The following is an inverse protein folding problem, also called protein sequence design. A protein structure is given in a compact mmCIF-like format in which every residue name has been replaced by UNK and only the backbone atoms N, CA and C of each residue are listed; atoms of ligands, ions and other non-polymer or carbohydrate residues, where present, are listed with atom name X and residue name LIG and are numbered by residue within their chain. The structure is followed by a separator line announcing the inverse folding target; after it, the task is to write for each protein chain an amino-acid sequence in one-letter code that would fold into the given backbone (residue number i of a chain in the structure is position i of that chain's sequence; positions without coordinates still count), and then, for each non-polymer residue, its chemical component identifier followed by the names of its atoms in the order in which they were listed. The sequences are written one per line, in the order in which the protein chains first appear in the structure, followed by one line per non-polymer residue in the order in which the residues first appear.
data_IF_395344318299
#
_entry.id   IF_395344318299
#
_cell.length_a   1.000
_cell.length_b   1.000
_cell.length_c   1.000
_cell.angle_alpha   90.00
_cell.angle_beta   90.00
_cell.angle_gamma   90.00
#
_symmetry.space_group_name_H-M   'P 1'
#
loop_
_entity.id
_entity.type
_entity.pdbx_description
1 polymer ?
#
# COMPACT_ATOMS: atom_id res chain seq x y z
N UNK A 1 22.81 -3.38 2.31
CA UNK A 1 21.80 -3.33 3.34
C UNK A 1 21.84 -1.50 3.41
N UNK A 2 20.45 -1.19 4.07
CA UNK A 2 20.67 0.07 4.15
C UNK A 2 20.84 0.84 5.62
N UNK A 3 21.82 1.35 6.26
CA UNK A 3 22.52 1.66 6.87
C UNK A 3 21.62 2.47 8.00
N UNK A 4 20.41 2.50 7.77
CA UNK A 4 19.57 3.22 8.36
C UNK A 4 18.71 2.68 9.39
N UNK A 5 18.33 1.16 9.23
CA UNK A 5 18.27 -0.22 10.09
C UNK A 5 18.85 -0.05 11.06
N UNK A 6 19.89 0.23 11.34
CA UNK A 6 20.73 -0.02 12.84
C UNK A 6 20.54 1.04 13.71
N UNK A 7 19.65 2.28 13.68
CA UNK A 7 19.11 2.76 14.01
C UNK A 7 17.89 2.35 15.07
N UNK A 8 17.27 1.81 14.85
CA UNK A 8 16.02 1.06 15.33
C UNK A 8 17.06 -0.05 16.96
N UNK A 9 16.60 0.56 18.07
CA UNK A 9 16.69 0.18 19.35
C UNK A 9 15.94 -1.07 19.81
N UNK A 10 14.74 -0.51 19.28
CA UNK A 10 13.67 -1.71 19.89
C UNK A 10 12.70 -2.02 18.54
N UNK A 11 12.19 -3.41 18.38
CA UNK A 11 11.85 -3.92 17.55
C UNK A 11 10.57 -3.00 17.43
N UNK A 12 9.80 -3.18 18.71
CA UNK A 12 8.31 -2.38 19.12
C UNK A 12 8.19 -1.13 18.49
N UNK A 13 9.09 -0.55 18.31
CA UNK A 13 8.99 1.18 17.37
C UNK A 13 8.71 1.09 15.63
N UNK A 14 8.67 -0.18 15.14
CA UNK A 14 8.39 -0.14 14.14
C UNK A 14 9.06 0.39 12.95
N UNK A 15 10.52 1.13 13.38
CA UNK A 15 10.83 1.81 12.35
C UNK A 15 11.01 1.30 10.66
N UNK A 16 10.29 2.57 9.74
CA UNK A 16 10.16 2.28 8.31
C UNK A 16 10.46 3.41 7.95
N UNK A 17 11.05 3.22 6.69
CA UNK A 17 11.04 3.92 5.64
C UNK A 17 9.81 4.17 4.81
N UNK A 18 9.51 5.33 4.43
CA UNK A 18 8.04 5.25 3.24
C UNK A 18 8.54 5.49 2.00
N UNK A 19 7.98 4.37 1.29
CA UNK A 19 8.68 4.96 -0.57
C UNK A 19 6.99 5.28 -0.74
N UNK A 20 7.06 6.52 -1.64
CA UNK A 20 5.89 7.15 -2.33
C UNK A 20 5.61 6.93 -4.10
N UNK A 21 4.64 5.96 -4.40
CA UNK A 21 3.95 6.17 -5.69
C UNK A 21 2.68 6.43 -5.79
N UNK A 22 2.60 6.24 -7.13
CA UNK A 22 0.95 6.86 -7.74
C UNK A 22 0.92 5.65 -8.66
N UNK A 23 -0.62 5.58 -9.15
CA UNK A 23 -1.23 5.51 -10.64
C UNK A 23 -1.79 6.10 -10.69
N UNK A 24 -2.62 6.58 -11.88
CA UNK A 24 -3.99 6.55 -12.94
C UNK A 24 -4.84 5.07 -13.01
N UNK A 25 -5.84 5.18 -12.71
CA UNK A 25 -6.66 4.74 -13.34
C UNK A 25 -8.01 5.53 -13.66
N UNK A 26 -8.20 4.76 -14.95
CA UNK A 26 -9.47 4.85 -15.87
C UNK A 26 -10.38 4.57 -15.29
N UNK A 27 -11.70 5.09 -14.98
CA UNK A 27 -13.08 4.52 -14.60
C UNK A 27 -13.94 5.51 -15.58
N UNK A 28 -15.12 4.81 -15.64
CA UNK A 28 -16.45 5.38 -15.96
C UNK A 28 -16.91 7.38 -15.74
N UNK A 29 -16.41 7.36 -14.64
CA UNK A 29 -16.12 9.01 -13.96
C UNK A 29 -15.23 9.99 -14.33
N UNK A 30 -14.13 9.35 -14.94
CA UNK A 30 -13.01 9.59 -15.17
C UNK A 30 -11.85 9.23 -14.62
N UNK A 31 -10.12 9.95 -15.08
CA UNK A 31 -8.90 9.54 -14.41
C UNK A 31 -8.95 9.75 -12.81
N UNK A 32 -8.81 8.68 -12.16
CA UNK A 32 -8.87 8.28 -10.64
C UNK A 32 -6.91 8.23 -10.23
N UNK A 33 -6.38 9.21 -9.72
CA UNK A 33 -5.38 8.36 -8.74
C UNK A 33 -5.59 8.31 -7.63
N UNK A 34 -4.12 7.18 -7.77
CA UNK A 34 -4.22 6.33 -6.63
C UNK A 34 -3.31 6.75 -5.34
N UNK A 35 -2.69 6.85 -4.39
CA UNK A 35 -1.84 7.02 -4.04
C UNK A 35 -0.86 6.02 -3.31
N UNK A 36 -0.27 5.53 -3.39
CA UNK A 36 0.74 4.23 -2.98
C UNK A 36 1.72 4.24 -1.93
N UNK A 37 1.95 4.17 -0.66
CA UNK A 37 2.77 3.69 -0.02
C UNK A 37 3.89 2.34 0.51
N UNK A 38 4.56 2.60 -0.16
CA UNK A 38 5.66 1.21 0.32
C UNK A 38 6.07 1.26 1.59
N UNK A 39 5.46 0.77 3.01
CA UNK A 39 6.36 0.78 4.61
C UNK A 39 7.37 0.17 3.77
N UNK A 40 9.19 0.18 4.27
CA UNK A 40 10.10 -1.07 4.22
C UNK A 40 10.41 -0.48 5.79
N UNK A 41 10.02 -1.51 6.56
CA UNK A 41 10.32 -2.18 8.25
C UNK A 41 12.37 -1.95 8.10
N UNK A 42 12.40 -1.18 8.97
CA UNK A 42 13.97 -1.95 9.74
C UNK A 42 14.03 -3.75 10.03
N UNK A 43 13.20 -4.38 10.48
CA UNK A 43 12.54 -5.63 11.27
C UNK A 43 11.69 -5.83 10.67
N UNK A 44 11.02 -6.87 10.10
CA UNK A 44 10.06 -7.35 9.64
C UNK A 44 8.69 -7.42 11.38
N UNK A 45 7.39 -7.14 10.74
CA UNK A 45 6.71 -6.97 11.86
C UNK A 45 6.45 -8.67 12.75
N UNK A 46 6.15 -8.37 13.55
CA UNK A 46 5.79 -10.16 14.22
C UNK A 46 4.72 -10.89 13.39
N UNK A 47 5.17 -12.30 13.28
CA UNK A 47 4.33 -13.02 12.43
C UNK A 47 4.13 -12.83 11.07
N UNK A 48 5.50 -11.53 10.22
CA UNK A 48 5.27 -11.45 9.31
C UNK A 48 6.55 -11.85 8.97
N UNK A 49 7.06 -12.76 7.38
CA UNK A 49 8.48 -13.07 7.10
C UNK A 49 9.11 -11.89 6.27
N UNK A 50 8.54 -10.99 5.96
CA UNK A 50 8.73 -10.07 5.13
C UNK A 50 8.69 -8.30 5.46
N UNK A 51 9.71 -7.16 5.61
CA UNK A 51 9.56 -6.17 5.91
C UNK A 51 8.66 -5.04 4.00
N UNK A 52 8.34 -5.44 3.41
CA UNK A 52 7.90 -4.39 2.56
C UNK A 52 6.41 -4.63 2.43
N UNK A 53 5.54 -3.64 2.95
CA UNK A 53 4.20 -3.58 2.99
C UNK A 53 3.57 -2.31 2.20
N UNK A 54 3.04 -2.94 0.63
CA UNK A 54 2.49 -1.89 0.32
C UNK A 54 1.07 -1.69 0.42
N UNK A 55 0.92 -0.16 0.33
CA UNK A 55 -0.83 -0.04 0.68
C UNK A 55 -1.02 1.62 -0.13
N UNK A 56 -2.54 1.26 -0.95
CA UNK A 56 -2.95 2.42 -1.32
C UNK A 56 -3.99 3.37 -0.46
N UNK A 57 -4.26 4.23 -1.05
CA UNK A 57 -4.94 5.88 -0.22
C UNK A 57 -6.16 5.39 -0.23
N UNK A 58 -6.98 4.65 -1.35
CA UNK A 58 -8.27 4.47 -1.49
C UNK A 58 -9.01 2.81 -1.96
N UNK A 59 -10.42 2.60 -1.12
CA UNK A 59 -10.01 0.97 -1.12
C UNK A 59 -11.00 1.05 -2.98
N UNK A 60 -10.67 -0.10 -3.36
CA UNK A 60 -11.50 -0.66 -4.60
C UNK A 60 -12.49 -1.68 -4.15
N UNK A 61 -13.94 -1.84 -5.68
CA UNK A 61 -14.62 -2.74 -5.04
C UNK A 61 -16.13 -2.56 -3.95
N UNK A 62 -15.80 -0.82 -4.15
CA UNK A 62 -16.63 0.00 -2.93
C UNK A 62 -18.25 -0.65 -2.48
N UNK A 63 -18.74 -1.11 -3.74
CA UNK A 63 -20.50 -1.09 -3.48
C UNK A 63 -20.63 -3.19 -3.05
N UNK A 64 -19.69 -3.40 -3.65
CA UNK A 64 -19.76 -5.36 -3.34
C UNK A 64 -18.42 -5.38 -2.07
N UNK A 65 -17.84 -5.38 -1.84
CA UNK A 65 -16.80 -5.53 -0.80
C UNK A 65 -15.84 -4.68 -0.76
N UNK A 66 -15.81 -3.63 0.16
CA UNK A 66 -15.02 -2.45 0.33
C UNK A 66 -13.22 -3.31 0.71
N UNK A 67 -12.31 -3.27 -0.20
CA UNK A 67 -11.26 -3.98 0.08
C UNK A 67 -10.43 -2.50 -0.14
N UNK A 68 -9.09 -2.40 0.71
CA UNK A 68 -7.68 -1.31 0.22
C UNK A 68 -7.08 -2.41 -0.20
N UNK A 69 -6.17 -1.66 -1.61
CA UNK A 69 -4.98 -2.78 -2.35
C UNK A 69 -4.24 -2.10 -1.76
N UNK A 70 -3.63 -3.97 -1.07
CA UNK A 70 -2.18 -4.06 -0.27
C UNK A 70 -1.68 -5.18 -0.81
N UNK A 71 -0.16 -5.52 -0.48
CA UNK A 71 0.50 -6.22 -0.96
C UNK A 71 2.29 -6.32 -0.05
N UNK A 72 2.41 -7.73 0.45
CA UNK A 72 3.44 -7.66 1.47
C UNK A 72 4.65 -8.89 -0.03
N UNK A 73 6.35 -8.27 0.43
CA UNK A 73 7.08 -8.46 -0.72
C UNK A 73 8.37 -8.53 -0.35
N UNK A 74 9.21 -9.23 -0.51
CA UNK A 74 10.45 -9.37 -0.44
C UNK A 74 11.35 -8.32 -0.69
N UNK A 75 10.80 -7.23 -2.04
CA UNK A 75 11.69 -6.18 -2.28
C UNK A 75 10.23 -5.16 -2.11
N UNK A 76 10.69 -3.60 -2.48
CA UNK A 76 9.46 -2.33 -2.73
C UNK A 76 8.84 -3.20 -3.78
N UNK A 77 9.54 -3.53 -4.74
CA UNK A 77 8.62 -3.48 -6.31
C UNK A 77 7.87 -4.99 -6.62
N UNK A 78 7.96 -5.67 -5.59
CA UNK A 78 7.25 -6.83 -5.15
C UNK A 78 5.93 -6.37 -4.34
N UNK A 79 6.09 -5.75 -3.14
CA UNK A 79 4.68 -5.10 -2.41
C UNK A 79 4.40 -3.84 -3.22
N UNK A 80 4.98 -3.36 -4.35
CA UNK A 80 4.41 -2.65 -5.09
C UNK A 80 3.35 -3.31 -6.38
N UNK A 81 4.07 -3.98 -6.64
CA UNK A 81 3.40 -5.05 -8.37
C UNK A 81 1.80 -5.65 -7.76
N UNK A 82 2.23 -5.81 -6.29
CA UNK A 82 0.71 -6.96 -5.77
C UNK A 82 -0.24 -5.72 -5.48
N UNK A 83 0.21 -4.92 -4.90
CA UNK A 83 -1.30 -3.60 -4.37
C UNK A 83 -1.28 -3.50 -6.21
N UNK A 84 -0.35 -2.78 -6.76
CA UNK A 84 -0.91 -2.05 -8.24
C UNK A 84 -1.79 -3.62 -8.82
N UNK A 85 -1.73 -4.52 -8.51
CA UNK A 85 -2.18 -5.64 -9.41
C UNK A 85 -3.81 -5.41 -9.04
N UNK A 86 -3.99 -5.46 -7.83
CA UNK A 86 -5.25 -5.71 -6.89
C UNK A 86 -6.29 -4.16 -7.25
N UNK A 87 -5.31 -2.81 -7.40
CA UNK A 87 -6.37 -1.64 -8.18
C UNK A 87 -6.32 -1.76 -9.31
N UNK A 88 -5.60 -2.62 -10.57
CA UNK A 88 -6.31 -2.79 -11.66
C UNK A 88 -7.20 -3.55 -11.74
N UNK A 89 -7.46 -5.00 -11.24
CA UNK A 89 -8.62 -6.28 -10.95
C UNK A 89 -9.96 -5.77 -10.39
N UNK A 90 -10.27 -4.74 -9.64
CA UNK A 90 -11.05 -4.24 -8.94
C UNK A 90 -11.22 -3.03 -9.57
N UNK A 91 -12.99 -2.83 -9.81
CA UNK A 91 -13.46 -1.51 -10.16
C UNK A 91 -13.21 -0.26 -9.13
N UNK A 92 -12.89 0.73 -9.52
CA UNK A 92 -13.24 1.79 -8.25
C UNK A 92 -14.56 2.71 -9.06
N UNK A 93 -15.50 2.55 -7.42
CA UNK A 93 -16.97 3.24 -8.09
C UNK A 93 -16.58 4.79 -7.37
N UNK A 94 -15.87 5.46 -6.69
CA UNK A 94 -16.08 6.59 -6.17
C UNK A 94 -15.99 6.49 -3.94
N UNK A 95 -15.36 7.19 -3.63
CA UNK A 95 -15.68 7.48 -2.08
C UNK A 95 -16.69 7.51 -2.28
N UNK A 96 -17.61 6.83 -1.21
CA UNK A 96 -18.90 7.49 -0.79
C UNK A 96 -18.72 9.11 -0.13
N UNK A 97 -19.17 10.14 -0.94
CA UNK A 97 -19.05 11.66 -0.26
C UNK A 97 -19.98 11.09 1.16
N UNK A 98 -19.57 10.83 2.46
CA UNK A 98 -19.69 11.26 3.80
C UNK A 98 -19.92 12.40 3.94
N UNK A 99 -20.92 13.01 3.59
CA UNK A 99 -21.45 14.69 3.50
C UNK A 99 -21.41 14.96 4.39
N UNK A 100 -20.83 16.49 4.73
CA UNK A 100 -21.07 18.06 5.42
C UNK A 100 -20.18 17.39 6.43
#
# INVERSE_FOLDING_TARGET
MSDWVHIQADSAEQLMQLHHFSIVKQTAGGNVTFAITVKEFAVPPPGQRVRFYAEADKAVNQKTASVVPCGWGTSIFSALGDCVRLIRQFPYEGEERTGS
#
